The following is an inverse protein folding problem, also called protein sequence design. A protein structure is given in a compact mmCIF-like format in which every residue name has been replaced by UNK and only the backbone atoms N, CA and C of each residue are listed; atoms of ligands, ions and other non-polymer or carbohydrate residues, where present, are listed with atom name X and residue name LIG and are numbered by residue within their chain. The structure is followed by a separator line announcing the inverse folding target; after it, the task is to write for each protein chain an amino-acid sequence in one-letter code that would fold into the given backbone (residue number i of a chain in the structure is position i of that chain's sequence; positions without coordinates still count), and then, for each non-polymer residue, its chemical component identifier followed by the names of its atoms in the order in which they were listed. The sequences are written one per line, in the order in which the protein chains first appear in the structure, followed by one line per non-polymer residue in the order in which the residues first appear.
data_IF_901007210085
#
_entry.id   IF_901007210085
#
_cell.length_a   1.000
_cell.length_b   1.000
_cell.length_c   1.000
_cell.angle_alpha   90.00
_cell.angle_beta   90.00
_cell.angle_gamma   90.00
#
_symmetry.space_group_name_H-M   'P 1'
#
loop_
_entity.id
_entity.type
_entity.pdbx_description
1 polymer ?
#
# COMPACT_ATOMS: atom_id res chain seq x y z
N UNK A 1 -6.64 -29.26 -15.94
CA UNK A 1 -6.67 -27.73 -16.50
C UNK A 1 -5.31 -26.85 -16.07
N UNK A 2 -5.23 -27.30 -14.73
CA UNK A 2 -4.01 -25.61 -14.29
C UNK A 2 -2.24 -25.85 -14.71
N UNK A 3 -2.20 -27.50 -14.60
CA UNK A 3 -0.22 -27.53 -15.24
C UNK A 3 -0.40 -26.77 -16.72
N UNK A 4 -0.91 -27.06 -17.39
CA UNK A 4 -0.97 -26.15 -18.66
C UNK A 4 -0.84 -24.41 -18.74
N UNK A 5 -1.10 -23.93 -17.57
CA UNK A 5 -1.62 -22.35 -17.24
C UNK A 5 -0.22 -22.17 -16.65
N UNK A 6 0.42 -23.12 -15.27
CA UNK A 6 1.93 -22.43 -15.14
C UNK A 6 3.22 -22.73 -16.02
N UNK A 7 2.79 -23.59 -16.94
CA UNK A 7 3.88 -23.75 -18.26
C UNK A 7 3.92 -22.56 -19.20
N UNK A 8 2.77 -21.42 -19.37
CA UNK A 8 2.65 -20.39 -20.00
C UNK A 8 3.18 -19.45 -18.75
N UNK A 9 3.00 -19.45 -17.64
CA UNK A 9 3.19 -18.33 -17.04
C UNK A 9 5.02 -18.41 -16.85
N UNK A 10 5.29 -19.53 -16.73
CA UNK A 10 7.11 -19.94 -17.06
C UNK A 10 7.79 -19.51 -18.22
N UNK A 11 7.43 -19.51 -19.32
CA UNK A 11 7.66 -19.70 -20.45
C UNK A 11 7.69 -18.09 -20.66
N UNK A 12 6.70 -17.24 -20.49
CA UNK A 12 6.66 -15.68 -20.71
C UNK A 12 7.41 -14.97 -20.10
N UNK A 13 7.74 -15.17 -18.76
CA UNK A 13 8.68 -14.92 -17.47
C UNK A 13 10.37 -15.25 -18.11
N UNK A 14 10.47 -16.19 -18.98
CA UNK A 14 12.39 -16.01 -19.56
C UNK A 14 12.78 -17.46 -18.26
N UNK A 15 12.13 -18.20 -17.75
CA UNK A 15 12.25 -19.32 -16.76
C UNK A 15 12.55 -20.84 -17.51
N UNK A 16 13.54 -20.64 -18.74
CA UNK A 16 14.01 -21.98 -18.64
C UNK A 16 14.40 -22.97 -17.54
N UNK A 17 13.71 -23.76 -17.29
CA UNK A 17 14.06 -25.01 -15.94
C UNK A 17 15.30 -26.03 -16.52
N UNK A 18 16.34 -25.91 -15.42
CA UNK A 18 17.48 -26.36 -16.28
C UNK A 18 17.15 -28.06 -15.78
N UNK A 19 17.62 -28.80 -16.34
CA UNK A 19 17.55 -30.41 -15.85
C UNK A 19 18.38 -30.47 -15.02
N UNK A 20 18.63 -31.11 -13.57
CA UNK A 20 19.01 -31.64 -12.87
C UNK A 20 20.83 -31.45 -12.64
N UNK A 21 20.98 -30.30 -12.03
CA UNK A 21 22.19 -30.16 -11.64
C UNK A 21 22.55 -28.92 -10.37
N UNK A 22 23.12 -29.53 -9.29
CA UNK A 22 23.49 -28.18 -8.48
C UNK A 22 24.62 -27.09 -8.68
N UNK A 23 23.96 -26.49 -8.96
CA UNK A 23 24.61 -24.32 -9.45
C UNK A 23 24.21 -23.99 -8.45
N UNK A 24 25.20 -23.13 -7.94
CA UNK A 24 24.83 -21.79 -7.21
C UNK A 24 24.24 -20.70 -7.47
N UNK A 25 23.13 -20.06 -7.43
CA UNK A 25 22.89 -19.24 -8.12
C UNK A 25 23.76 -17.97 -7.41
N UNK A 26 25.10 -16.97 -8.89
CA UNK A 26 25.04 -15.93 -8.57
C UNK A 26 23.86 -14.80 -9.06
N UNK A 27 23.93 -13.52 -8.02
CA UNK A 27 23.55 -12.72 -8.26
C UNK A 27 23.90 -12.02 -9.51
N UNK A 28 22.37 -11.76 -10.26
CA UNK A 28 22.09 -11.02 -11.62
C UNK A 28 22.34 -9.35 -11.33
N UNK A 29 23.69 -9.54 -11.72
CA UNK A 29 24.18 -7.85 -12.12
C UNK A 29 23.98 -7.17 -13.42
N UNK A 30 22.94 -6.24 -12.74
CA UNK A 30 22.31 -5.24 -14.52
C UNK A 30 23.58 -5.32 -15.43
N UNK A 31 23.46 -5.10 -16.23
CA UNK A 31 24.22 -4.52 -17.13
C UNK A 31 25.02 -3.30 -16.71
N UNK A 32 26.81 -3.12 -17.03
CA UNK A 32 27.14 -2.10 -16.60
C UNK A 32 26.44 -0.55 -17.65
N UNK A 33 26.25 0.21 -17.04
CA UNK A 33 26.47 1.87 -17.41
C UNK A 33 25.51 2.74 -16.62
N UNK A 34 26.23 2.63 -15.07
CA UNK A 34 25.75 3.89 -14.09
C UNK A 34 26.71 4.08 -13.00
N UNK A 35 27.79 5.16 -13.18
CA UNK A 35 29.14 5.49 -12.58
C UNK A 35 28.49 6.20 -11.65
N UNK A 36 28.22 5.17 -10.19
CA UNK A 36 27.61 5.32 -8.65
C UNK A 36 28.20 4.49 -7.73
N UNK A 37 29.06 5.10 -7.46
CA UNK A 37 30.17 4.23 -6.36
C UNK A 37 28.99 4.21 -5.17
N UNK A 38 28.33 2.52 -4.82
CA UNK A 38 27.84 2.16 -3.76
C UNK A 38 28.20 0.77 -3.34
N UNK A 39 28.91 0.11 -2.78
CA UNK A 39 29.31 -1.18 -2.59
C UNK A 39 28.09 -1.42 -1.70
N UNK A 40 27.06 -2.25 -2.53
CA UNK A 40 26.26 -3.00 -1.61
C UNK A 40 26.72 -4.10 -0.57
N UNK A 41 26.71 -3.95 0.23
CA UNK A 41 26.89 -4.64 1.30
C UNK A 41 25.94 -6.20 1.62
N UNK A 42 26.38 -6.98 0.62
CA UNK A 42 26.03 -8.09 0.90
C UNK A 42 26.20 -8.88 1.87
N UNK A 43 27.14 -9.26 2.94
CA UNK A 43 26.95 -9.13 4.29
C UNK A 43 25.74 -9.44 5.51
N UNK A 44 25.94 -7.49 5.12
CA UNK A 44 24.39 -7.38 5.96
C UNK A 44 23.09 -7.54 5.28
N UNK A 45 23.55 -7.58 4.36
CA UNK A 45 21.87 -8.12 3.21
C UNK A 45 21.76 -9.84 3.57
N UNK A 46 22.69 -10.57 3.75
CA UNK A 46 22.57 -11.69 4.23
C UNK A 46 22.09 -12.19 5.47
N UNK A 47 22.63 -11.48 6.22
CA UNK A 47 22.04 -11.30 7.97
C UNK A 47 20.98 -10.78 7.67
N UNK A 48 20.82 -9.78 7.22
CA UNK A 48 19.38 -9.45 7.01
C UNK A 48 17.91 -10.30 6.34
N UNK A 49 18.06 -11.10 5.35
CA UNK A 49 17.49 -12.19 4.79
C UNK A 49 17.35 -13.47 5.69
N UNK A 50 18.21 -13.60 7.32
CA UNK A 50 18.13 -14.71 8.04
C UNK A 50 17.06 -14.21 9.01
N UNK A 51 17.10 -13.21 9.13
CA UNK A 51 15.83 -12.43 10.54
C UNK A 51 14.31 -11.97 9.45
N UNK A 52 14.93 -11.64 8.36
CA UNK A 52 13.34 -11.20 7.46
C UNK A 52 13.58 -12.36 6.13
N UNK A 53 12.58 -13.79 6.32
CA UNK A 53 12.54 -14.53 5.41
C UNK A 53 11.97 -14.52 3.88
N UNK A 54 12.45 -14.60 2.96
CA UNK A 54 12.21 -13.71 1.46
C UNK A 54 10.63 -14.54 1.35
N UNK A 55 9.18 -13.74 1.29
CA UNK A 55 8.39 -14.64 0.64
C UNK A 55 8.26 -15.23 -0.39
N UNK A 56 8.87 -15.16 -1.45
CA UNK A 56 9.37 -15.84 -2.52
C UNK A 56 9.97 -17.21 -2.23
N UNK A 57 11.23 -17.21 -1.46
CA UNK A 57 11.46 -18.24 -0.97
C UNK A 57 10.34 -19.63 0.12
N UNK A 58 9.43 -18.77 0.31
CA UNK A 58 8.24 -19.63 1.13
C UNK A 58 7.11 -20.08 0.12
N UNK A 59 7.08 -19.88 -1.02
CA UNK A 59 6.04 -19.49 -2.10
C UNK A 59 5.10 -20.45 -2.32
N UNK A 60 5.68 -22.02 -2.13
CA UNK A 60 5.08 -23.75 -2.03
C UNK A 60 4.57 -23.53 -0.90
N UNK A 61 4.80 -23.02 0.44
CA UNK A 61 3.77 -23.19 1.37
C UNK A 61 2.83 -22.45 1.45
N UNK A 62 3.01 -21.35 1.09
CA UNK A 62 1.74 -20.40 1.25
C UNK A 62 0.95 -20.42 0.40
N UNK A 63 0.87 -21.28 -1.10
CA UNK A 63 0.37 -22.10 -1.91
C UNK A 63 -0.13 -23.08 -1.28
N UNK A 64 0.45 -23.94 -0.56
CA UNK A 64 -0.21 -24.63 0.21
C UNK A 64 -1.06 -24.52 0.84
N UNK A 65 -1.30 -23.60 1.75
CA UNK A 65 -2.05 -22.74 2.97
C UNK A 65 -2.99 -22.42 2.14
N UNK A 66 -3.03 -21.61 0.79
CA UNK A 66 -3.90 -21.28 0.08
C UNK A 66 -5.00 -21.82 -0.54
N UNK A 67 -4.83 -23.38 -0.60
CA UNK A 67 -5.64 -24.45 -1.10
C UNK A 67 -6.22 -24.73 -0.88
N UNK A 68 -7.86 -24.37 -1.10
CA UNK A 68 -9.08 -24.64 -1.01
C UNK A 68 -9.42 -23.46 -0.44
N UNK A 69 -8.89 -22.51 -0.39
CA UNK A 69 -9.56 -21.11 0.10
C UNK A 69 -9.53 -20.03 -0.90
N UNK A 70 -10.31 -18.97 -0.95
CA UNK A 70 -10.76 -18.07 -1.36
C UNK A 70 -9.64 -17.03 -1.44
N UNK A 71 -8.62 -16.60 -2.17
CA UNK A 71 -7.63 -15.82 -1.75
C UNK A 71 -8.08 -14.25 -1.81
N UNK A 72 -8.09 -13.28 -1.51
CA UNK A 72 -8.01 -12.11 -1.62
C UNK A 72 -6.70 -10.87 -1.25
N UNK A 73 -6.39 -10.23 -2.60
CA UNK A 73 -5.36 -9.34 -2.16
C UNK A 73 -5.35 -8.00 -2.02
N UNK A 74 -4.85 -7.52 -1.12
CA UNK A 74 -4.42 -6.30 -0.38
C UNK A 74 -2.90 -5.72 -0.63
N UNK A 75 -2.47 -4.23 -1.36
CA UNK A 75 -1.89 -3.78 -1.71
C UNK A 75 -1.85 -2.27 -0.97
N UNK A 76 -0.44 -1.91 -0.55
CA UNK A 76 -0.04 -0.50 -0.13
C UNK A 76 0.42 -0.45 -1.62
N UNK A 77 0.60 1.14 -2.16
CA UNK A 77 0.81 1.49 -2.92
C UNK A 77 2.67 2.22 -3.19
N UNK A 78 2.77 3.06 -1.81
CA UNK A 78 4.20 4.05 -1.15
C UNK A 78 5.54 2.88 -1.30
N UNK A 79 6.25 2.12 -1.92
CA UNK A 79 7.25 1.77 -1.15
C UNK A 79 6.90 0.41 -1.74
N UNK A 80 5.91 0.15 -1.85
CA UNK A 80 5.36 -1.40 -2.03
C UNK A 80 4.68 -1.59 -3.93
N UNK A 81 4.05 -0.74 -4.64
CA UNK A 81 3.70 -0.56 -5.66
C UNK A 81 4.65 0.57 -6.53
N UNK A 82 5.09 1.66 -5.80
CA UNK A 82 5.89 1.95 -6.77
C UNK A 82 7.11 2.49 -5.93
N UNK A 83 7.78 3.18 -6.39
CA UNK A 83 9.37 3.17 -5.77
C UNK A 83 9.21 4.39 -4.73
N UNK A 84 10.25 4.60 -3.64
CA UNK A 84 10.32 5.65 -2.60
C UNK A 84 10.65 6.84 -3.19
N UNK A 85 10.74 7.98 -3.33
CA UNK A 85 10.99 9.02 -4.00
C UNK A 85 10.81 10.11 -2.98
N UNK A 86 11.63 10.87 -3.12
CA UNK A 86 11.76 12.24 -2.87
C UNK A 86 10.82 13.19 -2.55
N UNK A 87 9.93 13.26 -3.90
CA UNK A 87 8.58 14.07 -4.42
C UNK A 87 7.55 12.86 -4.64
N UNK A 88 6.87 13.06 -4.27
CA UNK A 88 5.30 12.25 -3.56
C UNK A 88 5.05 12.19 -5.02
N UNK A 89 4.59 12.83 -5.87
CA UNK A 89 3.90 13.37 -7.20
C UNK A 89 4.65 12.25 -8.24
N UNK A 90 5.49 11.82 -8.03
CA UNK A 90 6.79 11.41 -9.12
C UNK A 90 6.55 9.82 -8.80
N UNK A 91 6.12 9.41 -7.74
CA UNK A 91 5.73 8.04 -6.83
C UNK A 91 4.70 7.29 -7.58
N UNK A 92 5.23 6.69 -9.31
CA UNK A 92 4.38 5.96 -10.41
C UNK A 92 5.37 4.64 -10.24
N UNK A 93 3.89 3.66 -10.26
CA UNK A 93 3.79 2.54 -10.59
C UNK A 93 4.52 2.03 -12.07
N UNK A 94 5.39 1.86 -12.14
CA UNK A 94 6.03 1.22 -13.93
C UNK A 94 5.02 0.57 -14.20
N UNK A 95 5.26 0.45 -15.61
CA UNK A 95 4.12 0.12 -16.71
C UNK A 95 3.77 -1.76 -16.34
N UNK A 96 5.48 -2.53 -15.87
CA UNK A 96 5.67 -3.77 -15.52
C UNK A 96 4.66 -4.15 -14.41
N UNK A 97 4.74 -3.38 -13.21
CA UNK A 97 4.48 -3.62 -11.65
C UNK A 97 2.20 -3.24 -12.07
N UNK A 98 2.21 -2.31 -12.99
CA UNK A 98 0.87 -1.95 -13.49
C UNK A 98 0.53 -3.38 -14.14
N UNK A 99 0.94 -4.01 -15.19
CA UNK A 99 0.91 -5.11 -15.84
C UNK A 99 0.49 -6.68 -14.68
N UNK A 100 1.22 -6.51 -13.82
CA UNK A 100 1.35 -7.65 -13.21
C UNK A 100 0.14 -7.13 -12.06
N UNK A 101 -0.32 -6.06 -11.51
CA UNK A 101 -1.24 -6.15 -10.68
C UNK A 101 -2.83 -6.18 -11.55
N UNK A 102 -2.48 -5.74 -12.60
CA UNK A 102 -3.92 -5.86 -13.39
C UNK A 102 -3.94 -7.69 -13.73
N UNK A 103 -3.01 -8.22 -13.90
CA UNK A 103 -3.02 -10.04 -13.85
C UNK A 103 -3.44 -10.49 -12.61
N UNK A 104 -3.02 -9.95 -11.60
CA UNK A 104 -3.44 -10.40 -10.12
C UNK A 104 -5.07 -10.21 -10.14
N UNK A 105 -5.72 -9.11 -10.36
CA UNK A 105 -6.30 -8.58 -10.75
C UNK A 105 -7.25 -9.76 -11.29
N UNK A 106 -6.89 -9.97 -12.73
CA UNK A 106 -7.89 -10.94 -12.87
C UNK A 106 -8.25 -12.26 -12.20
N UNK A 107 -7.81 -12.70 -11.57
CA UNK A 107 -7.88 -13.88 -10.40
C UNK A 107 -8.33 -14.14 -9.70
N UNK A 108 -8.04 -13.05 -8.75
CA UNK A 108 -7.97 -12.61 -7.33
C UNK A 108 -8.84 -10.85 -7.00
N UNK A 109 -9.79 -11.03 -6.66
CA UNK A 109 -10.32 -9.67 -5.63
C UNK A 109 -8.99 -8.86 -4.76
N UNK A 110 -8.76 -7.56 -6.21
CA UNK A 110 -7.87 -6.64 -5.53
C UNK A 110 -8.01 -5.41 -4.82
N UNK A 111 -7.26 -5.47 -4.23
CA UNK A 111 -7.62 -3.88 -3.31
C UNK A 111 -6.01 -2.96 -2.99
N UNK A 112 -6.30 -1.75 -3.66
CA UNK A 112 -5.28 -1.31 -3.29
C UNK A 112 -5.41 0.12 -2.26
N UNK A 113 -5.02 0.24 -0.99
CA UNK A 113 -4.72 0.93 -0.08
C UNK A 113 -4.00 1.88 0.29
N UNK A 114 -3.93 2.87 0.26
CA UNK A 114 -3.08 3.87 -0.19
C UNK A 114 -3.50 5.60 1.04
N UNK A 115 -2.83 5.57 1.66
CA UNK A 115 -2.71 6.86 2.42
C UNK A 115 -2.81 8.16 1.31
N UNK A 116 -2.09 8.43 0.39
CA UNK A 116 -2.61 9.44 -1.11
C UNK A 116 -4.16 9.05 -1.33
N UNK A 117 -4.25 10.53 -2.19
CA UNK A 117 -5.49 10.44 -3.11
C UNK A 117 -5.50 9.34 -3.98
N UNK A 118 -7.05 9.13 -5.19
CA UNK A 118 -7.30 7.83 -5.06
C UNK A 118 -6.44 8.13 -6.35
N UNK A 119 -5.77 7.20 -7.26
CA UNK A 119 -4.92 6.83 -8.51
C UNK A 119 -5.99 5.79 -9.38
N UNK A 120 -6.00 6.43 -11.17
CA UNK A 120 -6.84 5.46 -11.61
C UNK A 120 -6.75 4.49 -12.26
N UNK A 121 -6.30 3.15 -11.31
CA UNK A 121 -6.59 1.87 -11.95
C UNK A 121 -7.95 1.29 -12.44
N UNK A 122 -8.53 1.19 -13.15
CA UNK A 122 -10.24 1.13 -13.54
C UNK A 122 -10.70 -0.81 -13.08
N UNK A 123 -9.56 -1.37 -12.28
CA UNK A 123 -9.64 -2.77 -12.52
C UNK A 123 -9.37 -3.17 -10.69
N UNK A 124 -9.64 -2.30 -9.88
CA UNK A 124 -8.93 -3.24 -8.80
C UNK A 124 -10.48 -1.97 -7.72
N UNK A 125 -10.38 -2.53 -6.75
CA UNK A 125 -10.82 -1.54 -5.50
C UNK A 125 -9.71 -0.80 -4.97
N UNK A 126 -9.67 0.93 -4.91
CA UNK A 126 -9.11 1.85 -4.57
C UNK A 126 -9.58 2.39 -3.34
N UNK A 127 -8.63 2.63 -2.28
CA UNK A 127 -8.96 2.91 -1.35
C UNK A 127 -8.00 4.28 -0.64
N UNK A 128 -8.46 5.29 -1.04
CA UNK A 128 -7.63 6.79 -0.66
C UNK A 128 -7.52 7.27 0.70
N UNK A 129 -6.38 8.06 1.02
CA UNK A 129 -6.86 9.02 1.90
C UNK A 129 -6.72 8.35 3.18
N UNK A 130 -6.00 6.96 3.21
CA UNK A 130 -6.03 5.85 4.29
C UNK A 130 -7.29 5.08 4.26
N UNK A 131 -7.88 4.53 3.76
CA UNK A 131 -8.78 4.32 3.41
C UNK A 131 -10.51 5.33 4.12
N UNK A 132 -10.36 6.19 3.78
CA UNK A 132 -11.47 6.99 4.05
C UNK A 132 -11.83 7.89 2.63
N UNK A 133 -11.47 7.41 1.13
CA UNK A 133 -11.94 7.26 0.06
C UNK A 133 -12.06 6.31 -0.97
N UNK A 134 -12.78 5.67 -0.81
CA UNK A 134 -12.63 4.36 -1.55
C UNK A 134 -13.96 3.92 -2.66
N UNK A 135 -13.15 3.41 -3.68
CA UNK A 135 -14.24 3.31 -5.04
C UNK A 135 -14.09 1.95 -5.49
N UNK A 136 -15.05 1.63 -5.42
CA UNK A 136 -15.51 0.04 -6.53
C UNK A 136 -14.85 0.60 -8.16
N UNK A 137 -14.45 -0.75 -8.30
CA UNK A 137 -14.36 -0.55 -9.73
C UNK A 137 -15.49 -0.32 -10.39
N UNK A 138 -15.49 0.07 -11.95
CA UNK A 138 -17.33 -0.23 -12.35
C UNK A 138 -17.28 -1.81 -13.16
N UNK A 139 -18.50 -2.30 -12.14
CA UNK A 139 -18.84 -3.37 -12.52
C UNK A 139 -19.99 -3.36 -14.01
N UNK A 140 -19.48 -4.30 -14.62
CA UNK A 140 -20.07 -4.71 -15.70
C UNK A 140 -22.02 -4.80 -15.42
N UNK A 141 -22.77 -3.58 -16.14
CA UNK A 141 -24.25 -4.09 -15.15
C UNK A 141 -24.60 -4.61 -15.41
N UNK A 142 -25.11 -5.65 -14.63
CA UNK A 142 -25.97 -6.87 -14.43
C UNK A 142 -27.62 -6.29 -14.44
N UNK A 143 -28.33 -6.59 -15.09
CA UNK A 143 -29.98 -5.80 -15.36
C UNK A 143 -30.88 -6.30 -14.15
N UNK A 144 -30.09 -6.19 -12.62
CA UNK A 144 -31.26 -6.29 -12.29
C UNK A 144 -31.02 -5.58 -10.47
N UNK A 145 -29.97 -5.13 -10.45
CA UNK A 145 -30.04 -4.57 -9.35
C UNK A 145 -30.39 -2.36 -9.46
N UNK A 146 -31.77 -2.36 -9.31
CA UNK A 146 -32.48 -1.15 -9.36
C UNK A 146 -32.05 -0.61 -7.50
N UNK A 147 -31.16 -0.96 -6.99
CA UNK A 147 -30.31 0.02 -6.02
C UNK A 147 -29.37 0.40 -7.19
N UNK A 148 -28.99 2.14 -6.93
CA UNK A 148 -28.93 3.26 -7.64
C UNK A 148 -27.09 2.74 -7.81
N UNK A 149 -26.89 3.23 -9.15
CA UNK A 149 -25.58 3.16 -9.08
C UNK A 149 -24.59 3.85 -8.47
N UNK A 150 -24.44 4.15 -7.05
CA UNK A 150 -24.24 4.94 -5.99
C UNK A 150 -23.30 4.24 -4.89
N UNK A 151 -22.33 4.77 -4.41
CA UNK A 151 -21.09 5.63 -4.52
C UNK A 151 -20.29 5.70 -3.70
N UNK A 152 -18.80 6.14 -4.03
CA UNK A 152 -17.86 5.97 -3.46
C UNK A 152 -18.16 5.81 -1.54
N UNK A 153 -17.49 5.31 -1.15
CA UNK A 153 -17.57 5.10 0.53
C UNK A 153 -16.46 6.16 1.49
N UNK A 154 -17.10 7.29 1.62
CA UNK A 154 -16.34 8.53 1.92
C UNK A 154 -17.08 8.77 3.20
N UNK A 155 -16.61 8.14 4.38
CA UNK A 155 -16.90 8.95 5.75
C UNK A 155 -16.65 9.90 6.45
N UNK A 156 -15.68 10.57 5.46
CA UNK A 156 -15.45 12.16 6.44
C UNK A 156 -15.79 13.01 5.47
N UNK A 157 -16.98 12.60 4.15
CA UNK A 157 -17.33 13.75 3.13
C UNK A 157 -17.78 15.09 4.02
N UNK A 158 -18.42 14.98 4.99
CA UNK A 158 -19.11 16.21 5.92
C UNK A 158 -17.64 17.19 6.41
N UNK A 159 -16.33 16.67 6.09
CA UNK A 159 -15.18 17.35 6.46
C UNK A 159 -14.74 17.94 5.20
N UNK A 160 -15.28 18.15 4.05
CA UNK A 160 -14.80 18.68 3.35
C UNK A 160 -14.48 19.87 3.01
N UNK A 161 -16.12 20.64 3.29
CA UNK A 161 -15.72 22.33 3.65
C UNK A 161 -14.43 22.95 4.91
N UNK A 162 -14.52 21.67 5.45
CA UNK A 162 -13.48 22.30 6.60
C UNK A 162 -11.83 22.06 6.24
N UNK A 163 -11.77 20.96 5.42
CA UNK A 163 -10.59 20.45 4.77
C UNK A 163 -9.91 21.49 3.29
N UNK A 164 -10.89 22.25 2.66
CA UNK A 164 -10.98 23.10 2.15
C UNK A 164 -10.23 24.24 2.21
N UNK A 165 -10.84 24.98 3.71
CA UNK A 165 -11.02 25.96 4.53
C UNK A 165 -9.03 26.05 5.28
N UNK A 166 -8.96 24.70 5.30
CA UNK A 166 -7.17 24.76 6.13
C UNK A 166 -6.74 24.66 5.04
N UNK A 167 -6.58 24.36 4.18
CA UNK A 167 -5.69 24.31 2.72
C UNK A 167 -5.15 25.36 2.46
N UNK A 168 -7.04 26.33 2.03
CA UNK A 168 -6.49 27.52 1.75
C UNK A 168 -5.83 28.65 2.53
N UNK A 169 -6.03 28.20 3.80
CA UNK A 169 -4.47 29.08 4.78
C UNK A 169 -3.22 28.35 4.64
N UNK A 170 -3.22 27.32 4.61
CA UNK A 170 -1.88 26.84 4.92
C UNK A 170 -1.27 27.09 3.16
N UNK A 171 -1.83 27.45 1.85
CA UNK A 171 -1.29 27.60 0.55
C UNK A 171 -0.51 29.31 0.90
N UNK A 172 -1.12 29.80 1.87
CA UNK A 172 -0.44 31.21 2.20
C UNK A 172 0.57 31.51 2.56
N UNK A 173 1.15 30.02 3.19
CA UNK A 173 2.73 30.20 3.77
C UNK A 173 3.86 29.74 2.38
N UNK A 174 4.72 30.49 2.18
CA UNK A 174 5.38 30.98 1.51
C UNK A 174 6.85 29.62 1.39
N UNK A 175 6.60 29.08 0.20
CA UNK A 175 7.74 28.08 0.39
C UNK A 175 7.01 26.72 0.93
N UNK A 176 5.92 26.76 1.20
CA UNK A 176 5.00 25.57 1.37
C UNK A 176 4.61 24.39 0.72
N UNK A 177 4.97 23.44 0.14
CA UNK A 177 4.01 22.91 -0.91
C UNK A 177 2.74 21.79 -0.20
N UNK A 178 1.18 22.24 -0.53
CA UNK A 178 0.78 21.33 -0.02
C UNK A 178 -0.07 19.89 -1.26
N UNK A 179 -0.33 18.90 -0.92
CA UNK A 179 -0.69 17.99 -1.43
C UNK A 179 -1.77 17.42 -1.33
N UNK A 180 -3.26 17.56 -1.66
CA UNK A 180 -4.84 17.33 -1.54
C UNK A 180 -4.52 16.09 -1.52
N UNK A 181 -5.05 15.25 -0.50
CA UNK A 181 -5.23 13.61 -0.50
C UNK A 181 -6.42 13.91 0.01
N UNK A 182 -7.70 14.84 -0.31
CA UNK A 182 -9.17 14.51 -0.07
C UNK A 182 -9.28 14.82 1.46
N UNK A 183 -9.15 13.58 2.28
CA UNK A 183 -9.60 13.60 3.74
C UNK A 183 -8.11 13.78 4.78
N UNK A 184 -7.05 14.24 3.92
CA UNK A 184 -6.07 14.48 4.47
C UNK A 184 -4.79 15.38 3.81
N UNK A 185 -4.19 16.61 4.43
CA UNK A 185 -3.66 17.90 3.88
C UNK A 185 -2.50 17.31 4.16
N UNK A 186 -1.31 17.22 3.31
CA UNK A 186 0.33 16.93 3.35
C UNK A 186 0.38 18.44 3.15
N UNK A 187 1.04 18.68 3.89
CA UNK A 187 2.29 20.15 4.07
C UNK A 187 4.18 20.03 3.91
N UNK A 188 4.61 19.58 2.51
CA UNK A 188 5.97 19.53 2.40
C UNK A 188 6.67 21.22 2.60
N UNK A 189 7.93 21.11 3.79
CA UNK A 189 8.07 22.01 3.48
C UNK A 189 10.11 21.88 3.71
N UNK A 190 10.07 20.96 3.12
CA UNK A 190 11.54 20.62 1.90
C UNK A 190 12.20 21.52 1.48
N UNK A 191 11.41 23.08 0.85
CA UNK A 191 12.06 24.27 0.44
C UNK A 191 11.81 25.32 1.21
N UNK A 192 10.89 25.41 2.30
CA UNK A 192 11.32 26.38 3.23
C UNK A 192 12.32 26.29 3.87
N UNK A 193 12.97 27.64 3.91
CA UNK A 193 14.38 27.81 4.81
C UNK A 193 14.13 27.36 6.42
N UNK A 194 15.21 26.52 6.72
CA UNK A 194 15.62 25.93 8.05
C UNK A 194 15.13 26.50 9.31
N UNK A 195 15.50 28.00 9.42
CA UNK A 195 14.83 28.51 10.23
C UNK A 195 13.61 29.19 10.53
N UNK A 196 12.60 28.59 9.33
CA UNK A 196 11.64 29.15 9.31
C UNK A 196 10.79 27.50 9.37
N UNK A 197 10.89 26.46 9.61
CA UNK A 197 10.85 25.40 10.23
C UNK A 197 9.97 25.27 11.60
N UNK A 198 10.00 25.41 11.99
CA UNK A 198 9.35 26.09 13.68
C UNK A 198 8.16 26.73 13.21
N UNK A 199 8.42 28.15 12.52
CA UNK A 199 7.22 28.72 12.50
C UNK A 199 6.32 28.17 11.75
N UNK A 200 6.87 27.32 10.41
CA UNK A 200 5.64 27.06 9.75
C UNK A 200 4.83 25.52 10.83
N UNK A 201 5.21 24.95 11.35
CA UNK A 201 5.05 24.14 12.22
C UNK A 201 3.92 24.50 13.02
N UNK A 202 4.22 25.57 14.03
CA UNK A 202 3.64 26.55 14.86
C UNK A 202 2.15 26.95 14.14
N UNK A 203 2.19 27.43 13.02
CA UNK A 203 1.22 27.91 12.11
C UNK A 203 0.45 26.85 11.66
N UNK A 204 0.59 25.89 11.27
CA UNK A 204 0.02 24.82 11.07
C UNK A 204 -0.95 24.05 12.43
N UNK A 205 -0.11 23.83 13.06
CA UNK A 205 -0.33 23.76 14.24
C UNK A 205 -1.46 24.65 15.19
N UNK A 206 -1.70 25.76 14.89
CA UNK A 206 -2.79 26.73 15.28
C UNK A 206 -4.10 26.75 14.79
N UNK A 207 -3.79 27.05 13.22
CA UNK A 207 -4.62 26.24 12.41
C UNK A 207 -6.02 25.24 12.56
N UNK A 208 -5.33 24.12 13.57
CA UNK A 208 -5.53 22.89 13.87
C UNK A 208 -6.18 23.01 15.56
N UNK A 209 -5.80 23.61 16.40
CA UNK A 209 -5.75 23.88 17.34
C UNK A 209 -7.41 23.88 17.75
N UNK A 210 -8.13 25.02 18.00
CA UNK A 210 -9.96 25.28 17.54
C UNK A 210 -10.63 23.89 16.84
N UNK A 211 -9.96 22.86 16.25
CA UNK A 211 -10.51 21.83 15.50
C UNK A 211 -10.05 20.38 15.93
N UNK A 212 -10.96 19.96 17.08
CA UNK A 212 -10.93 18.82 18.25
C UNK A 212 -11.00 17.72 16.71
N UNK A 213 -11.90 17.92 15.56
CA UNK A 213 -11.70 16.42 14.92
C UNK A 213 -10.43 16.64 13.73
N UNK A 214 -9.95 17.38 13.88
CA UNK A 214 -8.14 17.17 13.12
C UNK A 214 -7.12 17.33 14.20
N UNK A 215 -5.94 16.29 13.18
CA UNK A 215 -4.62 16.37 14.11
C UNK A 215 -3.54 16.52 13.08
N UNK A 216 -2.48 16.83 13.57
CA UNK A 216 -1.08 16.95 13.14
C UNK A 216 -0.26 15.97 13.39
N UNK A 217 0.13 15.22 12.52
CA UNK A 217 1.03 14.15 12.50
C UNK A 217 2.18 14.77 11.95
N UNK A 218 3.68 14.50 12.45
CA UNK A 218 5.02 14.64 11.54
C UNK A 218 5.30 13.52 10.87
N UNK A 219 5.65 13.54 9.68
CA UNK A 219 6.85 12.86 8.45
C UNK A 219 8.16 13.54 8.70
N UNK A 220 9.10 13.05 7.83
CA UNK A 220 10.46 13.20 7.49
C UNK A 220 9.82 14.55 6.48
N UNK A 221 9.92 15.96 6.83
CA UNK A 221 10.04 17.54 6.15
C UNK A 221 8.59 17.13 5.76
N UNK A 222 7.37 16.46 6.25
CA UNK A 222 6.06 17.07 5.79
C UNK A 222 5.32 16.62 7.44
N UNK A 223 4.19 17.57 7.09
CA UNK A 223 2.77 17.84 7.91
C UNK A 223 2.13 17.14 7.66
N UNK A 224 1.34 16.31 8.18
CA UNK A 224 0.33 15.65 7.82
C UNK A 224 -1.02 15.92 8.70
N UNK A 225 -1.85 17.31 8.17
CA UNK A 225 -2.84 17.45 8.92
C UNK A 225 -4.46 16.21 8.35
N UNK A 226 -4.70 15.67 9.48
CA UNK A 226 -5.57 14.19 9.29
C UNK A 226 -6.66 14.56 9.94
N UNK A 227 -8.06 13.83 9.93
CA UNK A 227 -9.08 13.47 10.57
C UNK A 227 -8.70 12.97 11.54
N UNK A 228 -8.96 13.02 13.02
CA UNK A 228 -9.39 12.47 13.92
C UNK A 228 -10.54 11.22 14.27
N UNK A 229 -10.55 10.72 13.45
CA UNK A 229 -11.59 9.59 13.18
C UNK A 229 -10.34 8.70 13.42
N UNK A 230 -11.09 7.31 14.45
CA UNK A 230 -11.02 6.07 14.21
C UNK A 230 -10.67 4.72 13.18
N UNK A 231 -10.02 6.06 12.43
CA UNK A 231 -9.74 4.70 11.23
C UNK A 231 -8.38 4.81 10.77
N UNK A 232 -8.12 3.45 10.25
CA UNK A 232 -6.45 3.13 9.71
C UNK A 232 -6.81 1.95 8.44
N UNK A 233 -5.52 1.95 7.85
CA UNK A 233 -5.44 0.70 6.62
C UNK A 233 -6.03 -0.45 7.06
N UNK A 234 -6.42 -0.70 8.23
CA UNK A 234 -7.03 -2.37 8.67
C UNK A 234 -8.44 -2.17 8.90
N UNK A 235 -9.12 -1.34 9.32
CA UNK A 235 -10.56 -0.80 8.80
C UNK A 235 -10.76 -0.47 7.83
N UNK A 236 -10.12 -0.24 6.85
CA UNK A 236 -10.39 0.04 5.56
C UNK A 236 -10.16 -1.61 4.88
N UNK A 237 -9.70 -2.40 5.32
CA UNK A 237 -9.05 -3.81 4.63
C UNK A 237 -10.29 -4.78 5.50
N UNK A 238 -10.79 -4.54 6.24
CA UNK A 238 -12.32 -4.98 6.89
C UNK A 238 -13.47 -4.54 5.97
N UNK A 239 -13.42 -2.87 5.99
CA UNK A 239 -14.67 -2.27 5.21
C UNK A 239 -14.57 -3.16 3.86
N UNK A 240 -13.61 -3.56 2.99
CA UNK A 240 -13.06 -4.13 1.78
C UNK A 240 -14.09 -5.77 1.89
N UNK A 241 -13.26 -6.23 3.23
CA UNK A 241 -13.31 -7.76 2.91
C UNK A 241 -14.96 -7.87 2.97
N UNK A 242 -15.68 -6.83 4.10
CA UNK A 242 -17.41 -6.61 4.39
C UNK A 242 -18.27 -6.19 2.88
N UNK A 243 -17.97 -5.54 1.79
CA UNK A 243 -18.07 -4.94 0.43
C UNK A 243 -18.03 -6.36 -0.04
N UNK A 244 -17.10 -7.10 -0.49
CA UNK A 244 -16.77 -8.10 -1.00
C UNK A 244 -17.59 -9.39 -0.48
N UNK A 245 -18.47 -9.22 0.94
CA UNK A 245 -19.31 -10.36 1.29
C UNK A 245 -18.51 -11.30 2.15
N UNK A 246 -16.82 -11.21 2.49
CA UNK A 246 -15.82 -11.99 2.78
C UNK A 246 -15.70 -12.09 4.62
N UNK A 247 -16.47 -11.26 5.35
CA UNK A 247 -15.76 -10.93 6.12
C UNK A 247 -16.09 -11.98 7.10
N UNK A 248 -17.24 -12.94 7.14
CA UNK A 248 -17.93 -14.13 7.97
C UNK A 248 -16.98 -15.21 6.93
N UNK A 249 -16.40 -15.17 6.29
CA UNK A 249 -15.96 -16.56 5.05
C UNK A 249 -14.70 -17.08 5.88
N UNK A 250 -15.27 -18.59 6.80
CA UNK A 250 -14.08 -19.26 7.15
C UNK A 250 -13.22 -19.84 6.36
N UNK A 251 -13.42 -19.97 4.66
CA UNK A 251 -12.37 -20.55 3.64
C UNK A 251 -11.73 -19.12 2.86
N UNK A 252 -11.41 -17.72 3.67
CA UNK A 252 -11.05 -16.98 2.77
C UNK A 252 -9.30 -16.56 3.39
N UNK A 253 -8.64 -16.28 2.48
CA UNK A 253 -7.70 -16.09 2.68
C UNK A 253 -6.52 -14.38 2.20
N UNK A 254 -7.09 -13.47 3.18
CA UNK A 254 -6.29 -12.06 2.93
C UNK A 254 -4.75 -12.24 3.04
N UNK A 255 -4.32 -11.82 1.80
CA UNK A 255 -2.87 -11.35 1.28
C UNK A 255 -2.49 -10.02 1.46
N UNK A 256 -1.95 -9.59 2.45
CA UNK A 256 -1.44 -8.08 2.25
C UNK A 256 0.15 -7.73 2.14
N UNK A 257 0.58 -6.52 1.26
CA UNK A 257 1.99 -6.22 1.04
C UNK A 257 1.60 -4.73 0.83
N UNK A 258 2.92 -4.49 1.90
CA UNK A 258 3.41 -3.27 2.48
C UNK A 258 4.02 -2.78 2.80
N UNK A 259 4.75 -1.89 3.35
CA UNK A 259 6.34 -1.69 3.66
C UNK A 259 6.28 -0.54 4.81
N UNK A 260 5.31 -0.20 5.37
CA UNK A 260 5.80 0.73 6.22
C UNK A 260 4.68 0.76 7.58
N UNK A 261 4.85 1.49 8.49
CA UNK A 261 4.39 1.57 9.61
C UNK A 261 2.80 1.66 9.86
N UNK A 262 2.11 2.47 9.12
CA UNK A 262 0.75 2.01 8.44
C UNK A 262 -0.20 0.84 8.49
N UNK A 263 1.05 0.16 7.37
CA UNK A 263 0.29 -1.43 7.06
C UNK A 263 0.57 -2.17 8.40
N UNK A 264 0.58 -1.95 9.32
CA UNK A 264 0.66 -2.35 10.85
C UNK A 264 -0.37 -2.72 11.27
N UNK A 265 -1.26 -2.10 11.07
CA UNK A 265 -2.90 -2.29 11.44
C UNK A 265 -3.34 -3.19 10.57
N UNK A 266 -3.15 -3.40 9.22
CA UNK A 266 -3.68 -4.23 8.01
C UNK A 266 -3.14 -5.43 8.57
N UNK A 267 -2.15 -5.69 9.21
CA UNK A 267 -1.54 -6.72 9.24
C UNK A 267 -1.98 -7.50 10.87
N UNK A 268 -1.94 -6.36 11.63
CA UNK A 268 -3.21 -6.94 12.98
C UNK A 268 -4.34 -7.75 12.63
N UNK A 269 -5.01 -7.02 12.01
CA UNK A 269 -6.19 -7.32 11.59
C UNK A 269 -6.34 -9.06 10.79
N UNK A 270 -5.22 -9.13 9.75
CA UNK A 270 -5.06 -10.28 9.08
C UNK A 270 -4.59 -11.33 10.12
N UNK A 271 -3.55 -11.30 11.15
CA UNK A 271 -3.48 -11.87 12.47
C UNK A 271 -4.24 -12.29 13.18
N UNK A 272 -5.17 -11.37 13.74
CA UNK A 272 -6.65 -11.61 14.08
C UNK A 272 -7.47 -13.04 13.91
N UNK A 273 -7.45 -12.70 12.40
CA UNK A 273 -8.59 -13.53 11.78
C UNK A 273 -7.38 -15.22 11.68
N UNK A 274 -6.22 -15.43 12.27
CA UNK A 274 -5.43 -17.02 12.16
C UNK A 274 -5.99 -17.85 13.18
N UNK A 275 -6.92 -16.73 14.45
CA UNK A 275 -6.62 -17.71 15.88
C UNK A 275 -5.32 -17.23 16.04
N UNK A 276 -4.91 -17.82 17.50
CA UNK A 276 -3.20 -17.47 18.22
C UNK A 276 -2.71 -19.27 17.71
N UNK A 277 -2.56 -19.45 16.33
CA UNK A 277 -1.60 -20.44 15.37
C UNK A 277 -0.59 -19.96 15.50
N UNK A 278 0.71 -19.95 16.27
CA UNK A 278 2.37 -19.47 15.66
C UNK A 278 2.40 -18.78 14.22
N UNK A 279 3.34 -17.75 14.65
CA UNK A 279 3.76 -16.57 14.52
C UNK A 279 4.20 -16.93 13.18
N UNK A 280 4.18 -16.59 12.14
CA UNK A 280 4.79 -16.71 10.91
C UNK A 280 5.10 -15.10 10.24
N UNK A 281 6.49 -14.76 10.51
CA UNK A 281 6.82 -13.85 10.73
C UNK A 281 6.93 -12.22 10.36
N UNK A 282 6.61 -11.76 10.98
CA UNK A 282 6.60 -10.20 11.02
C UNK A 282 7.91 -9.45 10.32
N UNK A 283 7.90 -9.04 9.38
CA UNK A 283 8.82 -8.33 8.65
C UNK A 283 8.78 -6.61 9.60
N UNK A 284 9.84 -6.00 9.70
CA UNK A 284 9.82 -4.74 10.24
C UNK A 284 10.66 -4.29 9.79
N UNK A 285 10.73 -2.96 9.24
CA UNK A 285 12.00 -2.67 8.88
C UNK A 285 11.60 -0.82 8.73
N UNK A 286 12.70 -0.42 9.38
CA UNK A 286 13.51 1.01 9.69
C UNK A 286 13.84 1.58 8.59
N UNK A 287 14.34 0.97 7.44
CA UNK A 287 15.13 0.80 5.94
C UNK A 287 14.51 0.15 5.01
N UNK A 288 13.98 0.82 4.25
CA UNK A 288 13.83 -0.18 2.41
C UNK A 288 13.36 -1.27 2.88
N UNK A 289 12.15 -2.05 2.45
CA UNK A 289 11.52 -3.13 1.48
C UNK A 289 10.37 -3.91 2.22
N UNK A 290 9.40 -4.32 1.22
CA UNK A 290 8.00 -4.26 1.59
C UNK A 290 8.03 -5.88 2.40
N UNK A 291 6.89 -5.49 3.18
CA UNK A 291 6.54 -7.14 3.98
C UNK A 291 5.24 -7.57 3.06
N UNK A 292 5.38 -8.69 3.44
CA UNK A 292 4.15 -9.63 2.66
C UNK A 292 3.55 -10.23 4.24
N UNK A 293 2.26 -10.06 4.29
CA UNK A 293 1.54 -11.14 5.31
C UNK A 293 0.89 -11.70 4.86
N UNK A 294 0.97 -13.24 4.51
CA UNK A 294 -0.23 -13.85 4.10
C UNK A 294 -1.10 -14.47 6.05
N UNK A 295 -2.26 -14.54 5.62
CA UNK A 295 -3.01 -15.48 6.64
C UNK A 295 -3.20 -16.92 5.37
#
# INVERSE_FOLDING_TARGET
MIKRNLAKFNQTMGFQLPHSNKQKVKPFIGSENDDTNGSVDVAGYASWLVKHPCALNSFDSMMKEAKGKKVVVFLDYNGTLSPIVEHPDKAFMSTEMRAAVREVAKYFPTSIISGRSRDKLSNVYYAGSHGMDIMEPPRAAKPCDKKGIEGAFQPAKLFLPAIQELEDKIREIEGARIEDNRFCISVHYQHVPPEDHEILKEIVKSLVENRPKFRVTEGKMVLEVRLSIDWNKGDALNYLLDTLGLSSAKDVLPLYIGDDRTDEDAFKVIAARRGRVSHHSFFHSKRHQSLVLLA
#
